data_IF_611661629606
#
_entry.id   IF_611661629606
#
_cell.length_a   1.000
_cell.length_b   1.000
_cell.length_c   1.000
_cell.angle_alpha   90.00
_cell.angle_beta   90.00
_cell.angle_gamma   90.00
#
_symmetry.space_group_name_H-M   'P 1'
#
loop_
_entity.id
_entity.type
_entity.pdbx_description
1 polymer ?
#
# COMPACT_ATOMS: atom_id res chain seq x y z
N UNK A 1 11.03 9.62 -16.71
CA UNK A 1 10.69 10.05 -15.12
C UNK A 1 9.84 11.13 -16.21
N UNK A 2 8.78 11.05 -15.78
CA UNK A 2 7.51 11.98 -16.20
C UNK A 2 7.18 13.26 -15.18
N UNK A 3 6.55 14.02 -15.78
CA UNK A 3 6.44 15.19 -14.83
C UNK A 3 5.53 15.14 -13.83
N UNK A 4 5.63 16.48 -12.97
CA UNK A 4 4.39 16.23 -11.63
C UNK A 4 3.04 16.48 -11.87
N UNK A 5 2.65 16.06 -12.70
CA UNK A 5 0.99 15.59 -13.22
C UNK A 5 1.05 14.57 -14.40
N UNK A 6 0.11 13.89 -14.63
CA UNK A 6 0.12 13.19 -15.62
C UNK A 6 -1.83 13.17 -16.25
N UNK A 7 -1.89 13.85 -17.42
CA UNK A 7 -3.38 14.02 -18.38
C UNK A 7 -3.60 12.66 -17.99
N UNK A 8 -5.09 12.18 -17.29
CA UNK A 8 -5.83 11.13 -17.87
C UNK A 8 -7.81 11.86 -18.61
N UNK A 9 -7.80 11.47 -19.40
CA UNK A 9 -9.02 12.06 -20.07
C UNK A 9 -10.48 10.74 -19.79
N UNK A 10 -11.32 11.77 -18.50
CA UNK A 10 -12.30 11.10 -18.15
C UNK A 10 -13.78 11.73 -18.65
N UNK A 11 -14.24 11.10 -19.00
CA UNK A 11 -15.71 10.93 -20.51
C UNK A 11 -15.56 11.99 -20.81
N UNK A 12 -14.33 12.61 -21.36
CA UNK A 12 -14.11 13.56 -22.45
C UNK A 12 -13.65 15.08 -21.79
N UNK A 13 -12.93 14.96 -20.37
CA UNK A 13 -12.59 15.91 -20.11
C UNK A 13 -11.39 15.34 -19.26
N UNK A 14 -10.52 16.17 -19.71
CA UNK A 14 -8.83 16.18 -19.18
C UNK A 14 -8.80 16.78 -17.74
N UNK A 15 -8.26 15.92 -16.96
CA UNK A 15 -7.96 15.63 -15.58
C UNK A 15 -6.74 15.42 -15.50
N UNK A 16 -6.05 16.15 -14.46
CA UNK A 16 -4.38 16.29 -14.65
C UNK A 16 -4.01 15.64 -12.84
N UNK A 17 -3.62 14.11 -12.85
CA UNK A 17 -3.57 13.43 -11.76
C UNK A 17 -1.80 13.52 -11.49
N UNK A 18 -1.84 14.29 -10.53
CA UNK A 18 -0.75 14.46 -9.56
C UNK A 18 -0.18 13.06 -9.02
N UNK A 19 1.13 13.13 -8.63
CA UNK A 19 1.93 11.70 -7.89
C UNK A 19 1.00 11.36 -6.68
N UNK A 20 0.76 9.93 -5.95
CA UNK A 20 0.42 9.59 -4.68
C UNK A 20 1.20 9.58 -3.88
N UNK A 21 2.29 9.99 -3.86
CA UNK A 21 3.35 9.98 -2.81
C UNK A 21 3.20 10.37 -1.92
N UNK A 22 2.54 11.47 -1.78
CA UNK A 22 1.61 11.89 -0.55
C UNK A 22 1.18 11.34 0.37
N UNK A 23 0.20 10.35 -0.26
CA UNK A 23 -0.58 9.49 0.35
C UNK A 23 -0.33 8.34 0.80
N UNK A 24 0.43 8.07 -0.20
CA UNK A 24 1.61 6.96 0.08
C UNK A 24 2.44 6.94 1.58
N UNK A 25 3.22 7.80 1.49
CA UNK A 25 3.91 8.20 2.98
C UNK A 25 3.22 7.98 4.40
N UNK A 26 2.15 8.62 3.76
CA UNK A 26 0.80 8.82 5.09
C UNK A 26 0.24 6.97 5.18
N UNK A 27 -0.20 6.48 4.72
CA UNK A 27 -0.45 4.70 4.21
C UNK A 27 0.64 3.94 5.18
N UNK A 28 1.78 4.08 4.70
CA UNK A 28 3.30 3.62 5.34
C UNK A 28 3.01 3.74 6.79
N UNK A 29 2.88 4.60 7.35
CA UNK A 29 2.95 5.42 8.59
C UNK A 29 2.18 4.30 9.27
N UNK A 30 0.28 4.97 8.69
CA UNK A 30 -0.60 3.78 9.28
C UNK A 30 -0.60 2.19 9.10
N UNK A 31 -0.28 1.66 7.99
CA UNK A 31 0.00 0.44 7.84
C UNK A 31 1.03 -0.38 9.09
N UNK A 32 2.20 0.42 9.18
CA UNK A 32 3.02 0.47 10.72
C UNK A 32 2.46 0.16 11.36
N UNK A 33 1.74 1.17 12.05
CA UNK A 33 0.67 1.53 13.33
C UNK A 33 0.02 0.12 13.56
N UNK A 34 -0.75 -0.31 12.45
CA UNK A 34 -1.16 -0.96 12.47
C UNK A 34 -1.06 -2.50 12.83
N UNK A 35 0.19 -2.88 12.05
CA UNK A 35 1.04 -3.95 12.52
C UNK A 35 1.93 -3.64 14.14
N UNK A 36 1.85 -2.60 14.67
CA UNK A 36 2.96 -2.42 15.68
C UNK A 36 1.51 -3.13 16.79
N UNK A 37 0.39 -2.18 16.45
CA UNK A 37 -0.77 -2.67 17.96
C UNK A 37 -0.90 -3.52 17.40
N UNK A 38 -0.93 -4.85 16.43
CA UNK A 38 -1.32 -6.10 16.69
C UNK A 38 -0.08 -6.85 17.52
N UNK A 39 1.17 -6.21 16.90
CA UNK A 39 2.43 -7.30 17.70
C UNK A 39 2.22 -6.99 18.72
N UNK A 40 2.11 -5.58 19.35
CA UNK A 40 2.00 -5.74 20.90
C UNK A 40 1.10 -6.25 21.67
N UNK A 41 -0.23 -6.11 20.99
CA UNK A 41 -1.36 -7.02 21.65
C UNK A 41 -1.20 -8.64 22.08
N UNK A 42 -0.26 -9.00 21.28
CA UNK A 42 0.06 -10.39 21.12
C UNK A 42 0.83 -10.46 22.37
N UNK A 43 0.84 -11.21 23.63
CA UNK A 43 1.16 -10.76 25.06
C UNK A 43 1.91 -12.00 24.96
N UNK A 44 2.05 -12.89 24.10
CA UNK A 44 2.91 -14.78 24.37
C UNK A 44 3.91 -14.79 23.78
N UNK A 45 4.79 -14.02 23.22
CA UNK A 45 5.91 -14.08 22.22
C UNK A 45 7.45 -12.97 22.97
N UNK A 46 7.80 -13.15 23.73
CA UNK A 46 8.45 -12.05 24.84
C UNK A 46 9.81 -11.88 23.67
N UNK A 47 9.96 -12.33 22.62
CA UNK A 47 11.54 -12.37 21.45
C UNK A 47 11.00 -12.27 20.55
N UNK A 48 9.55 -12.22 19.73
CA UNK A 48 9.97 -12.06 18.44
C UNK A 48 9.78 -10.66 18.01
N UNK A 49 11.00 -10.63 17.15
CA UNK A 49 11.38 -9.03 16.87
C UNK A 49 9.89 -9.00 15.69
N UNK A 50 9.47 -7.67 15.75
CA UNK A 50 8.72 -7.13 14.52
C UNK A 50 9.53 -6.98 13.55
N UNK A 51 9.05 -7.80 12.21
CA UNK A 51 9.96 -7.46 11.04
C UNK A 51 9.03 -7.03 10.45
N UNK A 52 8.47 -5.50 10.44
CA UNK A 52 7.74 -4.90 9.79
C UNK A 52 8.09 -4.02 8.43
N UNK A 53 9.65 -3.50 8.30
CA UNK A 53 10.47 -3.22 7.77
C UNK A 53 10.39 -4.16 5.87
N UNK A 54 10.29 -5.32 6.19
CA UNK A 54 10.51 -6.69 5.57
C UNK A 54 8.85 -7.39 4.43
N UNK A 55 7.65 -6.85 5.38
CA UNK A 55 6.47 -7.49 5.31
C UNK A 55 5.59 -6.03 4.21
N UNK A 56 6.31 -4.83 5.15
CA UNK A 56 5.66 -3.61 4.19
C UNK A 56 6.76 -3.28 2.94
N UNK A 57 8.09 -3.64 2.74
CA UNK A 57 8.57 -3.24 1.71
C UNK A 57 8.04 -2.73 0.52
N UNK A 58 8.46 -2.39 -0.86
CA UNK A 58 7.76 -2.04 -1.95
C UNK A 58 8.32 -3.19 -2.57
N UNK A 59 9.03 -4.00 -2.27
CA UNK A 59 9.18 -5.58 -3.24
C UNK A 59 7.99 -6.07 -2.22
N UNK A 60 7.79 -6.59 -1.67
CA UNK A 60 6.57 -7.20 -1.00
C UNK A 60 5.05 -6.84 -1.02
N UNK A 61 5.08 -5.32 -0.91
CA UNK A 61 3.99 -4.72 -1.53
C UNK A 61 3.52 -4.75 -3.29
N UNK A 62 4.43 -4.75 -4.08
CA UNK A 62 4.72 -4.98 -5.41
C UNK A 62 4.10 -6.12 -5.77
N UNK A 63 4.85 -7.48 -5.12
CA UNK A 63 4.20 -8.71 -5.39
C UNK A 63 2.92 -8.29 -5.16
N UNK A 64 2.66 -8.37 -3.95
CA UNK A 64 1.06 -8.32 -3.57
C UNK A 64 0.45 -7.48 -4.36
N UNK A 65 0.48 -6.16 -4.80
CA UNK A 65 -0.16 -5.39 -5.34
C UNK A 65 -0.41 -6.04 -6.94
N UNK A 66 0.51 -6.67 -7.42
CA UNK A 66 0.49 -7.36 -8.81
C UNK A 66 -0.30 -8.43 -9.03
N UNK A 67 -0.64 -9.65 -7.76
CA UNK A 67 -1.46 -10.87 -7.57
C UNK A 67 -2.77 -10.31 -7.44
N UNK A 68 -3.17 -8.92 -7.01
CA UNK A 68 -4.10 -8.29 -6.99
C UNK A 68 -4.91 -7.39 -8.00
N UNK A 69 -3.85 -7.48 -9.10
CA UNK A 69 -4.50 -6.68 -10.55
C UNK A 69 -4.01 -5.46 -10.39
N UNK A 70 -3.69 -4.48 -9.32
CA UNK A 70 -3.05 -3.22 -9.28
C UNK A 70 -2.15 -2.68 -10.55
N UNK A 71 -1.52 -3.86 -10.98
CA UNK A 71 -0.70 -3.45 -11.94
C UNK A 71 -1.18 -2.87 -13.31
N UNK A 72 -2.34 -3.73 -13.59
CA UNK A 72 -3.44 -3.27 -14.63
C UNK A 72 -4.23 -1.68 -14.31
N UNK A 73 -4.07 -1.28 -13.38
CA UNK A 73 -4.51 -0.07 -12.75
C UNK A 73 -3.47 1.32 -12.89
N UNK A 74 -2.52 0.85 -12.64
CA UNK A 74 -0.87 2.07 -12.92
C UNK A 74 -1.30 3.03 -13.71
N UNK A 75 -1.68 4.06 -13.87
CA UNK A 75 -0.90 5.17 -14.84
C UNK A 75 0.63 5.27 -14.92
N UNK A 76 1.00 4.94 -16.04
CA UNK A 76 2.45 5.13 -16.60
C UNK A 76 2.57 5.47 -17.51
N UNK A 77 3.63 6.33 -18.03
CA UNK A 77 4.26 6.60 -19.21
C UNK A 77 4.24 5.57 -20.81
N UNK A 78 3.44 6.13 -21.61
CA UNK A 78 2.80 5.06 -22.86
C UNK A 78 4.40 4.52 -23.33
N UNK A 79 5.48 4.69 -23.01
CA UNK A 79 6.84 4.15 -23.48
C UNK A 79 7.50 3.33 -22.50
N UNK A 80 6.12 2.83 -21.74
CA UNK A 80 6.68 1.88 -20.28
C UNK A 80 5.20 0.93 -20.83
N UNK A 81 6.08 -0.37 -20.91
CA UNK A 81 5.16 -1.42 -21.31
C UNK A 81 4.50 -2.55 -19.74
N UNK A 82 4.64 -2.27 -18.90
CA UNK A 82 4.35 -2.71 -17.89
C UNK A 82 4.87 -1.69 -16.73
N UNK A 83 4.19 -1.33 -15.56
CA UNK A 83 4.52 -0.98 -14.48
C UNK A 83 5.98 -1.22 -13.29
N UNK A 84 6.87 -0.76 -12.93
CA UNK A 84 7.52 -1.71 -12.54
C UNK A 84 7.42 -2.26 -10.83
N UNK A 85 7.86 -2.74 -9.94
CA UNK A 85 7.47 -3.39 -8.66
C UNK A 85 7.24 -2.20 -7.56
N UNK A 86 8.17 -1.30 -7.98
CA UNK A 86 8.39 -0.35 -6.55
C UNK A 86 7.00 0.63 -6.98
N UNK A 87 6.55 0.82 -8.59
CA UNK A 87 5.55 1.66 -8.68
C UNK A 87 4.06 0.88 -8.53
N UNK A 88 4.19 -0.21 -8.31
CA UNK A 88 3.57 -0.97 -8.27
C UNK A 88 2.68 -1.17 -6.46
N UNK A 89 3.97 -0.86 -5.72
CA UNK A 89 4.09 -1.29 -4.35
C UNK A 89 3.69 0.35 -3.85
N UNK A 90 4.17 1.32 -4.56
CA UNK A 90 3.67 2.79 -3.92
C UNK A 90 2.37 2.92 -4.36
N UNK A 91 1.70 2.44 -5.50
CA UNK A 91 0.07 2.18 -5.70
C UNK A 91 -0.59 1.60 -4.81
N UNK A 92 -0.23 0.43 -4.52
CA UNK A 92 -0.84 -0.34 -3.20
C UNK A 92 -0.61 0.63 -1.92
N UNK A 93 -0.06 1.03 -1.67
CA UNK A 93 0.52 2.26 -0.70
C UNK A 93 -0.46 3.31 -0.41
N UNK A 94 -0.64 3.62 -1.82
CA UNK A 94 -1.79 4.90 -2.15
C UNK A 94 -3.13 4.95 -2.16
N UNK A 95 -3.37 3.41 -2.18
CA UNK A 95 -4.76 2.64 -2.47
C UNK A 95 -4.94 2.93 -1.01
N UNK A 96 -4.19 2.31 -0.11
CA UNK A 96 -4.50 1.99 1.54
C UNK A 96 -4.44 2.97 2.38
N UNK A 97 -3.74 4.29 1.79
CA UNK A 97 -4.28 5.45 2.34
C UNK A 97 -5.46 6.01 2.16
N UNK A 98 -5.94 6.08 0.49
CA UNK A 98 -7.39 6.33 0.31
C UNK A 98 -8.33 5.97 0.69
N UNK A 99 -8.07 4.68 1.26
CA UNK A 99 -8.86 3.78 2.17
C UNK A 99 -9.38 4.45 3.38
N UNK A 100 -8.12 4.33 3.76
CA UNK A 100 -8.01 5.02 5.73
C UNK A 100 -8.82 6.38 5.74
N UNK A 101 -8.16 7.71 4.23
CA UNK A 101 -9.11 8.67 4.08
C UNK A 101 -10.63 8.44 4.21
N UNK A 102 -10.98 8.07 3.47
CA UNK A 102 -12.11 7.85 2.62
C UNK A 102 -12.97 7.36 4.02
N UNK A 103 -12.62 6.19 4.75
CA UNK A 103 -13.38 5.49 6.28
C UNK A 103 -13.24 6.33 7.27
N UNK A 104 -12.95 7.60 7.97
CA UNK A 104 -13.00 8.29 8.51
C UNK A 104 -12.56 8.00 9.36
N UNK A 105 -13.39 8.22 10.87
CA UNK A 105 -13.16 7.46 12.20
C UNK A 105 -12.61 6.15 12.33
N UNK A 106 -13.47 5.14 11.33
CA UNK A 106 -13.40 3.86 10.88
C UNK A 106 -12.05 3.55 10.23
N UNK A 107 -11.27 4.20 9.75
CA UNK A 107 -9.68 4.43 9.26
C UNK A 107 -9.11 2.99 9.49
N UNK A 108 -8.42 3.46 11.10
CA UNK A 108 -7.30 1.90 11.50
C UNK A 108 -7.86 0.43 11.27
N UNK A 109 -9.13 0.60 11.26
CA UNK A 109 -9.83 -0.80 11.76
C UNK A 109 -10.35 -1.43 10.42
N UNK A 110 -10.65 -0.64 9.35
CA UNK A 110 -10.59 -0.66 8.16
C UNK A 110 -9.40 -0.90 7.49
N UNK A 111 -8.54 -0.29 7.92
CA UNK A 111 -7.30 -1.27 7.57
C UNK A 111 -6.58 -2.36 7.66
N UNK A 112 -6.79 -1.94 9.15
CA UNK A 112 -6.62 -3.82 9.89
C UNK A 112 -7.25 -4.87 9.04
N UNK A 113 -8.48 -4.87 8.55
CA UNK A 113 -9.42 -5.85 8.21
C UNK A 113 -8.95 -6.14 6.71
N UNK A 114 -8.73 -5.00 5.89
CA UNK A 114 -7.91 -5.41 4.73
C UNK A 114 -6.64 -5.67 4.50
N UNK A 115 -5.68 -5.38 5.42
CA UNK A 115 -4.45 -5.74 5.81
C UNK A 115 -4.57 -7.57 6.30
N UNK A 116 -5.29 -8.08 7.14
CA UNK A 116 -6.00 -9.32 7.75
C UNK A 116 -6.54 -10.32 6.34
N UNK A 117 -7.34 -9.41 5.49
CA UNK A 117 -7.82 -10.20 5.01
C UNK A 117 -7.10 -10.72 3.13
N UNK A 118 -6.11 -9.56 3.36
CA UNK A 118 -4.46 -9.78 2.18
C UNK A 118 -3.85 -10.69 2.79
N UNK A 119 -3.72 -11.26 3.96
CA UNK A 119 -2.19 -12.01 4.78
C UNK A 119 -1.33 -11.10 4.58
N UNK A 120 -1.21 -9.92 4.95
CA UNK A 120 -0.20 -8.93 5.27
C UNK A 120 0.06 -8.68 6.77
N UNK A 121 -1.05 -8.88 7.27
CA UNK A 121 -0.41 -9.51 8.94
C UNK A 121 0.21 -10.60 9.37
N UNK A 122 -0.33 -11.71 8.47
CA UNK A 122 0.29 -13.05 8.67
C UNK A 122 2.32 -13.09 8.33
N UNK A 123 2.70 -12.32 7.19
CA UNK A 123 3.80 -12.20 6.53
C UNK A 123 4.76 -11.54 7.59
N UNK A 124 4.13 -10.69 8.47
CA UNK A 124 4.94 -10.35 9.71
C UNK A 124 5.55 -11.24 11.05
N UNK A 125 5.01 -12.57 10.74
CA UNK A 125 4.56 -13.65 11.67
C UNK A 125 5.50 -15.14 11.27
N UNK A 126 5.63 -14.89 9.57
CA UNK A 126 6.34 -16.08 9.23
C UNK A 126 8.00 -15.96 8.92
N UNK A 127 8.24 -15.48 9.74
CA UNK A 127 10.10 -15.85 9.78
C UNK A 127 10.15 -16.41 11.04
N UNK A 128 10.37 -17.73 10.31
CA UNK A 128 11.18 -18.96 10.28
C UNK A 128 11.72 -19.53 9.31
#
# INVERSE_FOLDING_TARGET
>A
MAGWSYPVDVRGKTHYVRKMQRIAVLSDAIMASVLCEMWFRRRDEEDEQLEYDRTLSNAALGLAGKKLGIDQCVVHDVGLYTPSIKMIGTSFEAVMGAVYMDAGTDGLDTVRKIMTALGLTDLALLSE
#
